data_IF_672525336569
#
_entry.id   IF_672525336569
#
_cell.length_a   1.000
_cell.length_b   1.000
_cell.length_c   1.000
_cell.angle_alpha   90.00
_cell.angle_beta   90.00
_cell.angle_gamma   90.00
#
_symmetry.space_group_name_H-M   'P 1'
#
loop_
_entity.id
_entity.type
_entity.pdbx_description
1 polymer ?
#
# COMPACT_ATOMS: atom_id res chain seq x y z
N UNK A 1 -8.62 8.46 18.33
CA UNK A 1 -8.50 7.15 18.19
C UNK A 1 -7.11 6.78 18.42
N UNK A 2 -6.44 5.87 19.52
CA UNK A 2 -5.37 5.70 19.74
C UNK A 2 -4.58 4.87 18.60
N UNK A 3 -3.38 5.42 18.10
CA UNK A 3 -2.85 4.44 16.93
C UNK A 3 -2.61 2.56 17.08
N UNK A 4 -3.15 1.78 16.07
CA UNK A 4 -2.72 0.62 16.43
C UNK A 4 -1.39 0.62 15.73
N UNK A 5 -0.36 -0.51 16.18
CA UNK A 5 0.65 -1.03 15.34
C UNK A 5 -0.01 -2.64 15.04
N UNK A 6 0.81 -3.01 14.14
CA UNK A 6 0.99 -4.38 13.05
C UNK A 6 2.27 -4.75 12.90
N UNK A 7 2.62 -6.18 13.17
CA UNK A 7 3.96 -6.41 12.53
C UNK A 7 3.28 -6.71 11.32
N UNK A 8 4.42 -6.44 9.95
CA UNK A 8 4.09 -6.91 9.01
C UNK A 8 5.27 -7.90 8.16
N UNK A 9 5.68 -8.60 8.01
CA UNK A 9 6.97 -8.81 6.80
C UNK A 9 6.68 -8.11 5.43
N UNK A 10 8.12 -7.61 4.52
CA UNK A 10 7.67 -7.57 3.16
C UNK A 10 7.09 -8.10 2.31
N UNK A 11 6.85 -9.54 2.73
CA UNK A 11 5.82 -10.22 2.33
C UNK A 11 4.39 -9.88 1.98
N UNK A 12 3.84 -9.86 3.22
CA UNK A 12 2.58 -8.88 4.11
C UNK A 12 2.50 -7.91 3.32
N UNK A 13 3.34 -6.57 3.34
CA UNK A 13 3.54 -5.65 2.88
C UNK A 13 2.96 -5.43 0.92
N UNK A 14 3.78 -6.28 0.64
CA UNK A 14 3.57 -6.83 -0.71
C UNK A 14 1.73 -7.40 -1.43
N UNK A 15 1.69 -7.57 -0.56
CA UNK A 15 -0.13 -8.19 -0.41
C UNK A 15 -0.89 -7.59 -0.32
N UNK A 16 -0.90 -6.69 0.78
CA UNK A 16 -1.81 -5.82 1.37
C UNK A 16 -1.40 -4.60 0.11
N UNK A 17 -0.39 -4.01 0.01
CA UNK A 17 -0.54 -3.10 -1.37
C UNK A 17 -1.08 -3.78 -2.82
N UNK A 18 -0.96 -5.19 -2.66
CA UNK A 18 -1.83 -5.42 -3.68
C UNK A 18 -3.56 -5.15 -3.74
N UNK A 19 -3.70 -5.78 -2.61
CA UNK A 19 -4.90 -6.10 -2.32
C UNK A 19 -6.13 -4.47 -2.48
N UNK A 20 -5.11 -3.32 -1.64
CA UNK A 20 -5.36 -2.28 -1.90
C UNK A 20 -5.59 -1.62 -2.97
N UNK A 21 -4.44 -1.43 -3.79
CA UNK A 21 -4.90 -1.56 -5.26
C UNK A 21 -6.08 -2.08 -6.33
N UNK A 22 -6.34 -3.14 -6.06
CA UNK A 22 -6.92 -3.84 -6.48
C UNK A 22 -8.28 -3.49 -6.08
N UNK A 23 -8.55 -3.56 -5.02
CA UNK A 23 -10.09 -2.59 -4.16
C UNK A 23 -10.27 -1.33 -4.76
N UNK A 24 -8.73 -0.61 -5.32
CA UNK A 24 -8.95 0.95 -5.35
C UNK A 24 -9.64 0.47 -6.85
N UNK A 25 -8.89 -0.45 -7.82
CA UNK A 25 -9.72 -0.32 -9.16
C UNK A 25 -11.32 -0.66 -9.45
N UNK A 26 -11.35 -1.06 -8.36
CA UNK A 26 -13.42 -1.55 -8.10
C UNK A 26 -14.18 -0.32 -8.16
N UNK A 27 -13.44 0.87 -7.61
CA UNK A 27 -14.06 1.86 -7.34
C UNK A 27 -14.27 3.03 -8.44
N UNK A 28 -15.98 3.64 -8.68
CA UNK A 28 -16.63 4.49 -9.40
C UNK A 28 -16.29 5.23 -8.75
N UNK A 29 -16.59 6.77 -9.36
CA UNK A 29 -17.00 8.27 -8.78
C UNK A 29 -17.57 8.67 -7.49
N UNK A 30 -18.39 7.75 -7.32
CA UNK A 30 -19.20 7.82 -6.19
C UNK A 30 -18.36 7.57 -5.06
N UNK A 31 -17.10 6.85 -4.80
CA UNK A 31 -16.78 6.55 -3.77
C UNK A 31 -15.02 7.23 -3.78
N UNK A 32 -15.30 8.64 -4.23
CA UNK A 32 -14.14 9.81 -4.40
C UNK A 32 -13.28 9.51 -3.37
N UNK A 33 -14.07 9.82 -2.22
CA UNK A 33 -13.04 10.10 -0.58
C UNK A 33 -12.72 8.64 -0.03
N UNK A 34 -13.18 7.41 -0.35
CA UNK A 34 -12.81 6.23 0.03
C UNK A 34 -11.56 6.34 -0.96
N UNK A 35 -11.63 6.43 -2.13
CA UNK A 35 -9.89 6.33 -2.80
C UNK A 35 -8.66 7.25 -2.69
N UNK A 36 -9.56 8.50 -2.13
CA UNK A 36 -9.27 9.81 -1.67
C UNK A 36 -8.04 8.48 -0.34
N UNK A 37 -8.60 8.38 0.91
CA UNK A 37 -8.52 7.69 1.84
C UNK A 37 -7.29 6.70 1.59
N UNK A 38 -7.74 5.81 1.02
CA UNK A 38 -6.58 4.54 0.80
C UNK A 38 -5.87 4.57 0.13
N UNK A 39 -5.68 5.78 -1.05
CA UNK A 39 -4.40 6.35 -1.47
C UNK A 39 -3.53 6.97 -0.62
N UNK A 40 -3.89 7.64 0.22
CA UNK A 40 -2.87 7.62 1.45
C UNK A 40 -2.36 6.79 2.40
N UNK A 41 -3.46 6.12 2.40
CA UNK A 41 -3.07 4.72 2.99
C UNK A 41 -1.49 4.08 2.72
N UNK A 42 -2.17 3.78 1.36
CA UNK A 42 -0.69 3.33 0.07
C UNK A 42 0.75 3.64 0.41
N UNK A 43 0.57 5.10 0.49
CA UNK A 43 1.46 6.29 0.41
C UNK A 43 2.28 5.93 1.63
N UNK A 44 1.86 5.64 2.84
CA UNK A 44 2.20 5.37 4.32
C UNK A 44 2.78 4.22 4.28
N UNK A 45 2.51 3.23 3.30
CA UNK A 45 3.13 1.75 3.31
C UNK A 45 4.76 2.23 3.13
N UNK A 46 5.22 1.28 3.40
CA UNK A 46 6.89 1.16 2.91
C UNK A 46 6.65 1.04 1.65
N UNK A 47 7.69 0.98 0.70
CA UNK A 47 8.00 0.20 -0.67
C UNK A 47 8.45 -1.22 -0.23
N UNK A 48 7.65 -2.00 -0.18
CA UNK A 48 8.49 -3.23 0.16
C UNK A 48 9.13 -3.85 -0.90
N UNK A 49 10.49 -3.61 -0.53
CA UNK A 49 12.13 -3.34 -1.31
C UNK A 49 11.57 -3.80 -3.10
N UNK A 50 11.49 -2.42 -3.75
CA UNK A 50 12.55 -2.29 -5.09
C UNK A 50 14.01 -3.20 -4.64
N UNK A 51 13.92 -4.67 -5.92
CA UNK A 51 15.24 -5.75 -5.65
C UNK A 51 16.40 -4.79 -5.27
N UNK A 52 17.23 -5.02 -4.69
CA UNK A 52 18.60 -4.64 -4.76
C UNK A 52 18.76 -4.03 -5.48
N UNK A 53 18.86 -2.57 -6.07
CA UNK A 53 19.96 -2.05 -7.17
C UNK A 53 21.43 -2.70 -7.48
N UNK A 54 21.36 -3.58 -8.88
CA UNK A 54 22.78 -4.05 -8.76
C UNK A 54 23.99 -3.03 -8.77
N UNK A 55 24.79 -2.83 -7.96
CA UNK A 55 26.04 -2.07 -8.20
C UNK A 55 26.69 -1.98 -9.25
N UNK A 56 26.75 -1.48 -10.53
CA UNK A 56 27.58 -1.51 -11.23
C UNK A 56 29.09 -1.56 -10.71
N UNK A 57 29.91 -2.49 -10.84
CA UNK A 57 31.59 -2.64 -10.34
C UNK A 57 32.15 -1.63 -11.54
#
# INVERSE_FOLDING_TARGET
>A
MDPKVIEVTDAEIRIIRAALRHYLAEFGHEEADILRDVKKLIARLPEADASPKPTPG
#
